data_IF_439780065049
#
_entry.id   IF_439780065049
#
_cell.length_a   1.000
_cell.length_b   1.000
_cell.length_c   1.000
_cell.angle_alpha   90.00
_cell.angle_beta   90.00
_cell.angle_gamma   90.00
#
_symmetry.space_group_name_H-M   'P 1'
#
loop_
_entity.id
_entity.type
_entity.pdbx_description
1 polymer ?
#
# COMPACT_ATOMS: atom_id res chain seq x y z
N UNK A 1 -16.22 26.98 -8.45
CA UNK A 1 -14.53 26.71 -7.84
C UNK A 1 -15.28 25.27 -6.87
N UNK A 2 -15.80 23.90 -7.61
CA UNK A 2 -16.29 22.93 -6.51
C UNK A 2 -14.89 21.94 -6.40
N UNK A 3 -14.30 22.30 -4.79
CA UNK A 3 -13.27 21.67 -4.22
C UNK A 3 -13.63 19.79 -4.30
N UNK A 4 -13.16 18.80 -5.10
CA UNK A 4 -13.35 18.07 -5.87
C UNK A 4 -13.02 17.27 -4.42
N UNK A 5 -14.08 16.96 -3.30
CA UNK A 5 -13.81 15.92 -2.44
C UNK A 5 -13.80 14.69 -3.11
N UNK A 6 -12.29 14.50 -3.52
CA UNK A 6 -11.59 12.83 -3.83
C UNK A 6 -11.88 12.00 -2.58
N UNK A 7 -13.08 11.44 -2.31
CA UNK A 7 -13.37 10.45 -1.78
C UNK A 7 -13.10 8.98 -3.20
N UNK A 8 -11.95 9.00 -3.24
CA UNK A 8 -11.38 8.52 -4.47
C UNK A 8 -11.61 6.75 -3.57
N UNK A 9 -12.36 6.07 -3.84
CA UNK A 9 -11.53 4.46 -3.16
C UNK A 9 -10.51 4.00 -3.62
N UNK A 10 -9.76 4.07 -2.94
CA UNK A 10 -8.12 3.46 -2.87
C UNK A 10 -7.89 2.36 -2.11
N UNK A 11 -7.25 1.26 -2.92
CA UNK A 11 -7.29 -0.21 -2.33
C UNK A 11 -5.88 0.23 -1.70
N UNK A 12 -5.64 0.17 -0.04
CA UNK A 12 -4.63 -0.09 0.62
C UNK A 12 -4.22 -0.76 1.40
N UNK A 13 -2.80 -1.15 1.23
CA UNK A 13 -1.77 -2.41 1.49
C UNK A 13 -1.31 -1.97 2.03
N UNK A 14 -0.82 -2.60 3.36
CA UNK A 14 0.51 -2.44 4.33
C UNK A 14 1.37 -3.40 4.13
N UNK A 15 2.84 -2.77 3.98
CA UNK A 15 4.19 -3.84 3.87
C UNK A 15 4.35 -4.32 5.14
N UNK A 16 4.50 -5.47 5.16
CA UNK A 16 4.54 -6.19 6.91
C UNK A 16 6.11 -6.77 6.44
N UNK A 17 6.71 -7.32 5.87
CA UNK A 17 8.34 -7.88 5.85
C UNK A 17 9.21 -6.95 5.88
N UNK A 18 9.03 -6.21 4.96
CA UNK A 18 10.37 -5.54 4.14
C UNK A 18 9.94 -3.95 4.36
N UNK A 19 10.84 -3.05 4.92
CA UNK A 19 10.46 -1.51 4.27
C UNK A 19 10.10 -0.99 2.56
N UNK A 20 9.54 -0.05 2.78
CA UNK A 20 9.22 0.56 1.89
C UNK A 20 10.09 1.06 1.12
N UNK A 21 10.26 0.81 -0.23
CA UNK A 21 12.11 0.91 -1.14
C UNK A 21 11.80 1.00 -2.33
N UNK A 22 12.18 1.21 -3.29
CA UNK A 22 12.42 1.00 -4.76
C UNK A 22 12.64 -0.39 -4.87
N UNK A 23 11.77 -0.61 -5.95
CA UNK A 23 11.44 -2.20 -5.81
C UNK A 23 11.33 -2.96 -4.83
N UNK A 24 10.34 -2.54 -3.95
CA UNK A 24 9.73 -3.38 -2.70
C UNK A 24 8.32 -3.52 -3.13
N UNK A 25 7.49 -3.14 -3.97
CA UNK A 25 6.15 -2.83 -4.58
C UNK A 25 5.95 -2.53 -5.98
N UNK A 26 4.80 -3.28 -6.59
CA UNK A 26 5.00 -3.49 -8.02
C UNK A 26 4.19 -1.84 -8.59
N UNK A 27 5.24 -2.21 -9.89
CA UNK A 27 4.91 -0.87 -10.29
C UNK A 27 4.75 -0.36 -11.93
N UNK A 28 4.77 -2.34 -12.25
CA UNK A 28 4.65 -2.78 -13.66
C UNK A 28 3.23 -2.28 -14.36
N UNK A 29 1.87 -2.54 -13.94
CA UNK A 29 0.79 -2.58 -14.46
C UNK A 29 0.02 -0.94 -13.67
N UNK A 30 0.31 -0.70 -12.44
CA UNK A 30 0.41 0.62 -11.95
C UNK A 30 1.03 1.51 -11.38
N UNK A 31 1.49 2.16 -10.94
CA UNK A 31 2.22 2.95 -9.77
C UNK A 31 1.40 3.11 -8.33
N UNK A 32 1.22 3.08 -7.29
CA UNK A 32 0.75 3.25 -6.17
C UNK A 32 0.32 4.88 -6.42
N UNK A 33 -0.63 5.52 -5.88
CA UNK A 33 -1.20 7.03 -5.69
C UNK A 33 -1.08 7.78 -4.73
N UNK A 34 -0.47 6.43 -3.68
CA UNK A 34 0.33 6.99 -2.34
C UNK A 34 1.27 6.30 -1.79
N UNK A 35 1.97 6.76 -1.32
CA UNK A 35 3.41 6.01 -0.65
C UNK A 35 3.43 6.17 1.35
N UNK A 36 3.39 5.85 1.58
CA UNK A 36 3.76 6.27 3.59
C UNK A 36 4.28 5.31 3.94
N UNK A 37 5.76 5.90 4.44
CA UNK A 37 6.49 5.05 4.86
C UNK A 37 6.33 5.66 6.80
N UNK A 38 6.31 4.55 7.90
CA UNK A 38 6.52 5.20 9.37
C UNK A 38 7.55 5.30 9.62
N UNK A 39 9.04 4.79 8.99
CA UNK A 39 10.44 4.69 9.67
C UNK A 39 11.37 3.34 10.18
N UNK A 40 10.25 3.22 10.93
CA UNK A 40 10.23 2.03 12.06
C UNK A 40 8.94 0.94 11.72
N UNK A 41 9.05 -0.06 12.32
CA UNK A 41 7.35 -0.97 12.21
C UNK A 41 6.81 -0.69 13.36
N UNK A 42 5.30 -0.82 12.83
CA UNK A 42 3.81 -0.27 13.87
C UNK A 42 3.13 -0.92 14.11
N UNK A 43 2.42 -1.16 14.52
CA UNK A 43 1.13 -2.37 14.58
C UNK A 43 0.43 -1.09 14.59
N UNK A 44 -0.55 -2.24 13.22
CA UNK A 44 -1.71 -1.44 12.67
C UNK A 44 -3.07 -2.82 12.59
N UNK A 45 -4.04 -2.72 13.23
CA UNK A 45 -4.89 -3.60 13.10
C UNK A 45 -4.66 -4.53 13.77
N UNK A 46 -3.06 -5.06 14.63
CA UNK A 46 -2.75 -6.26 14.40
C UNK A 46 -1.67 -7.23 14.16
N UNK A 47 -1.29 -6.40 12.46
CA UNK A 47 -0.28 -6.64 12.35
C UNK A 47 0.85 -5.55 12.06
N UNK A 48 2.22 -6.14 11.75
CA UNK A 48 3.49 -5.17 12.32
C UNK A 48 3.51 -4.74 10.43
N UNK A 49 3.30 -3.71 10.38
CA UNK A 49 4.04 -2.94 9.15
C UNK A 49 5.07 -1.67 8.96
N UNK A 50 5.68 -1.77 8.17
CA UNK A 50 6.43 -0.63 7.56
C UNK A 50 6.08 0.68 6.81
N UNK A 51 4.98 0.67 6.80
CA UNK A 51 4.15 1.52 5.77
C UNK A 51 2.77 1.43 5.39
N UNK A 52 2.52 2.13 4.05
CA UNK A 52 0.81 1.75 3.61
C UNK A 52 1.37 1.93 1.68
N UNK A 53 1.01 1.68 1.42
CA UNK A 53 0.81 1.99 -0.19
C UNK A 53 -0.67 2.03 -0.92
N UNK A 54 -1.22 2.93 -1.64
CA UNK A 54 -2.43 2.98 -1.90
C UNK A 54 -2.51 3.34 -3.61
N UNK A 55 -3.47 2.14 -4.06
CA UNK A 55 -3.76 1.85 -5.65
C UNK A 55 -5.25 2.83 -5.98
N UNK A 56 -4.95 2.81 -6.85
CA UNK A 56 -6.59 3.41 -7.75
C UNK A 56 -7.52 1.84 -8.10
N UNK A 57 -6.63 0.65 -8.08
CA UNK A 57 -7.07 -0.54 -8.41
C UNK A 57 -6.74 -1.64 -8.16
N UNK A 58 -7.34 -2.65 -7.41
CA UNK A 58 -6.75 -3.54 -6.63
C UNK A 58 -5.39 -4.67 -7.12
N UNK A 59 -4.24 -4.61 -6.37
CA UNK A 59 -3.31 -5.30 -6.66
C UNK A 59 -3.70 -7.07 -7.24
N UNK A 60 -3.64 -7.98 -7.86
CA UNK A 60 -3.49 -9.41 -7.79
C UNK A 60 -2.54 -10.02 -6.99
N UNK A 61 -3.39 -11.12 -6.71
CA UNK A 61 -3.73 -11.43 -5.55
C UNK A 61 -1.74 -12.42 -5.59
N UNK A 62 -1.32 -12.28 -6.43
CA UNK A 62 0.61 -12.68 -7.08
C UNK A 62 1.07 -11.53 -6.60
N UNK A 63 0.64 -10.46 -6.94
CA UNK A 63 2.06 -9.40 -6.26
C UNK A 63 1.40 -8.74 -5.65
N UNK A 64 0.31 -8.53 -4.28
CA UNK A 64 0.19 -9.05 -3.05
C UNK A 64 1.38 -10.25 -2.42
N UNK A 65 1.30 -11.60 -2.91
CA UNK A 65 2.00 -12.32 -1.81
C UNK A 65 3.54 -11.53 -2.22
N UNK A 66 3.74 -11.62 -3.86
CA UNK A 66 5.19 -11.36 -4.36
C UNK A 66 6.22 -10.34 -3.16
N UNK A 67 5.68 -9.03 -2.89
CA UNK A 67 6.17 -8.00 -2.30
C UNK A 67 5.16 -7.77 -0.81
N UNK A 68 4.72 -8.89 -0.62
CA UNK A 68 4.36 -9.27 0.87
C UNK A 68 3.05 -7.80 1.61
N UNK A 69 2.36 -7.80 0.59
CA UNK A 69 1.40 -6.72 0.86
C UNK A 69 0.31 -7.19 0.98
N UNK A 70 -0.43 -6.89 2.14
CA UNK A 70 -2.01 -6.97 2.91
C UNK A 70 -2.89 -6.03 3.04
N UNK A 71 -3.85 -5.94 2.66
CA UNK A 71 -5.15 -5.63 3.25
C UNK A 71 -5.35 -5.77 4.75
N UNK A 72 -6.14 -4.74 5.38
CA UNK A 72 -6.08 -4.93 7.04
C UNK A 72 -7.98 -4.53 6.16
N UNK A 73 -8.82 -5.37 7.12
CA UNK A 73 -10.61 -5.28 6.73
C UNK A 73 -10.94 -4.46 8.03
#
# INVERSE_FOLDING_TARGET
>A
MEKQNTNAMSYRYYSTERPINPGTFPTSRQRPVKIVNFGTRQNIGGIKAWGYLEYLKPLSDDDQFTYDLVMIN
#
